data_IF_770863951885
#
_entry.id   IF_770863951885
#
_cell.length_a   1.000
_cell.length_b   1.000
_cell.length_c   1.000
_cell.angle_alpha   90.00
_cell.angle_beta   90.00
_cell.angle_gamma   90.00
#
_symmetry.space_group_name_H-M   'P 1'
#
loop_
_entity.id
_entity.type
_entity.pdbx_description
1 polymer ?
#
# COMPACT_ATOMS: atom_id res chain seq x y z
N UNK A 1 10.06 -16.93 4.90
CA UNK A 1 10.19 -17.89 3.70
C UNK A 1 10.14 -16.10 2.63
N UNK A 2 12.25 -16.11 3.03
CA UNK A 2 11.90 -14.77 1.69
C UNK A 2 11.37 -15.15 0.41
N UNK A 3 10.68 -13.90 -0.45
CA UNK A 3 10.70 -14.26 -1.74
C UNK A 3 11.90 -13.58 -2.42
N UNK A 4 12.52 -14.18 -3.46
CA UNK A 4 13.48 -14.08 -4.39
C UNK A 4 13.37 -14.29 -5.70
N UNK A 5 13.64 -13.01 -6.15
CA UNK A 5 13.41 -13.01 -7.64
C UNK A 5 14.40 -13.37 -8.20
N UNK A 6 14.71 -14.90 -9.24
CA UNK A 6 15.50 -15.17 -9.34
C UNK A 6 15.41 -15.78 -11.04
N UNK A 7 14.92 -14.90 -11.84
CA UNK A 7 15.31 -14.43 -13.26
C UNK A 7 16.46 -14.20 -13.58
N UNK A 8 17.59 -14.68 -14.35
CA UNK A 8 18.09 -14.66 -15.19
C UNK A 8 18.08 -13.63 -16.39
N UNK A 9 17.04 -13.61 -17.27
CA UNK A 9 17.14 -13.48 -18.45
C UNK A 9 17.08 -11.60 -18.39
N UNK A 10 16.87 -10.83 -17.07
CA UNK A 10 16.89 -9.48 -17.24
C UNK A 10 18.34 -8.67 -17.17
N UNK A 11 19.43 -9.79 -17.15
CA UNK A 11 20.91 -9.05 -16.86
C UNK A 11 21.25 -9.24 -18.48
N UNK A 12 20.43 -9.26 -19.86
CA UNK A 12 21.17 -9.97 -20.99
C UNK A 12 20.45 -8.58 -22.02
N UNK A 13 19.51 -7.99 -21.91
CA UNK A 13 19.46 -7.06 -22.67
C UNK A 13 19.45 -5.31 -22.33
N UNK A 14 20.01 -5.09 -23.50
CA UNK A 14 21.09 -3.92 -23.57
C UNK A 14 19.97 -2.63 -23.94
N UNK A 15 20.19 -1.55 -23.31
CA UNK A 15 19.45 -0.93 -23.60
C UNK A 15 19.65 0.36 -25.01
N UNK A 16 19.18 0.77 -25.64
CA UNK A 16 18.94 1.65 -27.31
C UNK A 16 19.63 3.05 -26.51
N UNK A 17 20.83 3.18 -26.72
CA UNK A 17 21.36 4.68 -26.15
C UNK A 17 21.12 5.31 -27.20
N UNK A 18 20.66 6.75 -26.52
CA UNK A 18 20.30 8.16 -27.38
C UNK A 18 21.97 8.36 -28.02
N UNK A 19 21.44 8.68 -29.12
CA UNK A 19 22.91 9.13 -30.13
C UNK A 19 22.43 9.76 -31.30
N UNK A 20 21.97 10.80 -31.60
CA UNK A 20 21.61 11.74 -32.56
C UNK A 20 22.72 11.97 -33.00
N UNK A 21 23.38 12.05 -34.51
CA UNK A 21 24.09 12.60 -35.36
C UNK A 21 23.07 12.72 -36.83
N UNK A 22 22.79 13.83 -36.71
CA UNK A 22 21.79 14.46 -37.92
C UNK A 22 23.35 15.38 -38.86
N UNK A 23 23.57 14.76 -39.71
CA UNK A 23 24.12 15.80 -40.89
C UNK A 23 25.14 15.11 -41.75
N UNK A 24 25.14 14.66 -43.17
CA UNK A 24 25.28 14.60 -44.24
C UNK A 24 24.33 14.55 -45.36
N UNK A 25 24.07 15.60 -45.92
CA UNK A 25 23.90 16.19 -47.43
C UNK A 25 23.52 15.31 -48.47
N UNK A 26 21.98 15.44 -48.82
CA UNK A 26 21.80 16.18 -50.21
C UNK A 26 22.55 15.64 -51.29
N UNK A 27 22.01 14.34 -51.94
CA UNK A 27 21.69 15.01 -53.62
C UNK A 27 21.46 13.30 -54.08
N UNK A 28 19.82 13.47 -54.76
CA UNK A 28 19.18 12.35 -56.31
C UNK A 28 17.87 12.73 -56.17
N UNK A 29 17.12 12.99 -57.40
CA UNK A 29 16.11 13.14 -57.85
C UNK A 29 15.22 11.95 -57.62
N UNK A 30 14.33 11.46 -57.77
CA UNK A 30 13.34 10.61 -56.99
C UNK A 30 12.98 9.41 -58.47
N UNK A 31 13.43 8.44 -57.99
CA UNK A 31 12.73 7.10 -59.51
C UNK A 31 11.38 6.78 -58.72
N UNK A 32 10.67 6.77 -59.36
CA UNK A 32 9.16 6.29 -59.31
C UNK A 32 9.68 4.70 -60.36
N UNK A 33 8.86 3.50 -59.39
CA UNK A 33 8.92 1.88 -59.75
C UNK A 33 9.19 1.24 -58.59
N UNK A 34 7.59 0.94 -58.59
CA UNK A 34 7.12 -0.44 -58.34
C UNK A 34 7.18 -1.42 -57.02
N UNK A 35 6.26 -2.29 -56.66
CA UNK A 35 6.16 -2.70 -55.75
C UNK A 35 6.80 -4.10 -55.50
N UNK A 36 7.98 -4.61 -54.68
CA UNK A 36 8.73 -5.99 -54.92
C UNK A 36 9.01 -6.67 -53.75
N UNK A 37 8.44 -8.05 -53.98
CA UNK A 37 8.03 -8.58 -53.04
C UNK A 37 8.72 -9.11 -51.97
N UNK A 38 7.43 -9.71 -51.23
CA UNK A 38 7.96 -10.57 -49.55
C UNK A 38 8.69 -11.48 -49.90
N UNK A 39 9.77 -11.61 -49.69
CA UNK A 39 10.69 -12.65 -48.76
C UNK A 39 10.66 -13.31 -47.78
N UNK A 40 9.79 -14.16 -46.98
CA UNK A 40 9.64 -14.91 -46.11
C UNK A 40 9.15 -16.20 -46.12
N UNK A 41 10.03 -17.56 -45.67
CA UNK A 41 9.47 -18.59 -45.63
C UNK A 41 8.26 -19.18 -44.39
N UNK A 42 7.16 -19.16 -44.48
CA UNK A 42 6.59 -19.96 -43.50
C UNK A 42 6.35 -21.54 -43.10
N UNK A 43 7.16 -22.00 -42.18
CA UNK A 43 6.94 -23.28 -41.49
C UNK A 43 5.70 -23.79 -41.86
N UNK A 44 5.42 -25.09 -42.41
CA UNK A 44 4.21 -25.97 -42.61
C UNK A 44 3.86 -26.72 -41.14
N UNK A 45 2.93 -26.38 -40.21
CA UNK A 45 2.93 -27.45 -39.43
C UNK A 45 2.04 -29.33 -39.30
N UNK A 46 1.87 -30.12 -39.25
CA UNK A 46 1.18 -31.05 -40.06
C UNK A 46 -0.36 -31.09 -39.38
N UNK A 47 -1.36 -31.42 -40.06
CA UNK A 47 -2.99 -31.95 -39.47
C UNK A 47 -3.03 -33.10 -39.25
N UNK A 48 -3.30 -33.38 -37.53
CA UNK A 48 -3.58 -34.76 -37.24
C UNK A 48 -5.30 -34.88 -37.51
N UNK A 49 -5.69 -35.75 -38.56
CA UNK A 49 -6.57 -36.63 -39.00
C UNK A 49 -8.01 -36.02 -37.75
N UNK A 50 -8.98 -35.45 -38.45
CA UNK A 50 -10.71 -35.14 -37.48
C UNK A 50 -11.31 -36.62 -38.38
N UNK A 51 -11.72 -37.42 -37.43
CA UNK A 51 -12.30 -38.50 -37.81
C UNK A 51 -13.94 -37.94 -38.37
N UNK A 52 -14.75 -38.31 -39.57
CA UNK A 52 -15.69 -37.91 -40.19
C UNK A 52 -17.04 -38.15 -39.42
N UNK A 53 -18.11 -37.94 -39.51
CA UNK A 53 -19.20 -37.91 -38.78
C UNK A 53 -20.44 -37.73 -40.31
N UNK A 54 -21.93 -38.23 -40.41
CA UNK A 54 -22.19 -38.31 -41.61
C UNK A 54 -23.03 -36.97 -42.08
N UNK A 55 -23.73 -36.72 -42.74
CA UNK A 55 -23.92 -35.71 -43.04
C UNK A 55 -25.73 -35.29 -42.56
N UNK A 56 -26.09 -34.19 -41.92
CA UNK A 56 -27.03 -33.73 -41.75
C UNK A 56 -28.04 -32.86 -42.80
N UNK A 57 -28.89 -33.12 -43.11
CA UNK A 57 -29.84 -32.50 -44.09
C UNK A 57 -29.82 -31.08 -43.97
N UNK A 58 -30.17 -30.24 -45.02
CA UNK A 58 -30.24 -28.93 -44.95
C UNK A 58 -31.60 -28.67 -44.41
N UNK A 59 -32.29 -27.29 -43.99
CA UNK A 59 -32.67 -26.66 -43.10
C UNK A 59 -34.09 -25.82 -44.10
N UNK A 60 -35.47 -25.67 -44.19
CA UNK A 60 -36.02 -25.02 -44.81
C UNK A 60 -36.25 -23.47 -45.16
N UNK A 61 -36.25 -23.09 -46.08
CA UNK A 61 -36.03 -21.22 -46.35
C UNK A 61 -37.25 -20.71 -45.53
N UNK A 62 -36.35 -19.49 -44.80
CA UNK A 62 -37.04 -18.64 -44.25
C UNK A 62 -38.14 -17.94 -45.13
N UNK A 63 -39.34 -17.05 -44.16
CA UNK A 63 -40.53 -16.10 -44.99
C UNK A 63 -39.45 -14.83 -45.02
N UNK A 64 -39.82 -14.16 -46.09
CA UNK A 64 -39.12 -12.33 -46.32
C UNK A 64 -39.87 -11.37 -45.14
N UNK A 65 -38.75 -10.95 -44.86
CA UNK A 65 -39.12 -9.58 -44.10
C UNK A 65 -40.12 -8.25 -44.36
N UNK A 66 -40.89 -8.32 -43.84
CA UNK A 66 -41.77 -6.91 -44.35
C UNK A 66 -40.73 -5.28 -44.08
N UNK A 67 -40.88 -4.85 -44.93
CA UNK A 67 -40.17 -3.38 -45.43
C UNK A 67 -40.90 -2.74 -44.25
N UNK A 68 -40.58 -2.23 -42.97
CA UNK A 68 -40.91 -0.93 -42.37
C UNK A 68 -40.52 0.50 -42.75
N UNK A 69 -41.30 1.53 -43.08
CA UNK A 69 -40.87 2.44 -43.39
C UNK A 69 -40.04 3.90 -42.45
N UNK A 70 -39.16 4.40 -42.95
CA UNK A 70 -38.39 5.32 -41.97
C UNK A 70 -39.64 6.58 -41.23
N UNK A 71 -39.07 6.92 -40.14
CA UNK A 71 -39.70 7.96 -39.35
C UNK A 71 -39.67 9.44 -39.90
N UNK A 72 -40.17 9.95 -39.76
CA UNK A 72 -40.12 11.64 -40.38
C UNK A 72 -38.88 12.60 -39.42
N UNK A 73 -38.16 13.72 -40.40
CA UNK A 73 -37.31 14.12 -40.09
C UNK A 73 -37.40 15.42 -38.63
N UNK A 74 -37.64 15.36 -37.75
CA UNK A 74 -37.80 16.44 -36.69
C UNK A 74 -37.43 17.60 -36.96
N UNK A 75 -37.70 18.65 -37.32
CA UNK A 75 -36.87 20.55 -37.88
C UNK A 75 -36.32 20.94 -36.48
N UNK A 76 -35.14 21.47 -36.21
CA UNK A 76 -34.84 22.07 -35.41
C UNK A 76 -34.85 23.79 -35.17
N UNK A 77 -35.40 24.51 -34.41
CA UNK A 77 -35.71 25.65 -34.26
C UNK A 77 -34.52 26.50 -34.02
N UNK A 78 -34.24 27.65 -34.02
CA UNK A 78 -33.16 28.55 -34.19
C UNK A 78 -33.71 29.77 -32.66
N UNK A 79 -32.88 30.37 -31.84
CA UNK A 79 -33.37 30.87 -30.72
C UNK A 79 -33.84 32.39 -31.31
N UNK A 80 -34.47 33.30 -30.34
CA UNK A 80 -35.00 34.36 -30.35
C UNK A 80 -34.29 35.25 -29.42
N UNK A 81 -33.85 36.15 -29.83
CA UNK A 81 -33.07 37.41 -28.36
C UNK A 81 -34.19 38.14 -27.94
N UNK A 82 -34.34 38.34 -26.58
CA UNK A 82 -34.19 39.97 -25.73
C UNK A 82 -35.85 40.08 -25.60
N UNK A 83 -36.18 40.31 -24.07
CA UNK A 83 -36.47 41.49 -23.66
C UNK A 83 -37.66 41.48 -22.10
N UNK A 84 -37.29 41.67 -21.15
CA UNK A 84 -37.88 42.48 -20.00
C UNK A 84 -39.59 42.15 -19.88
N UNK A 85 -39.45 41.94 -18.58
CA UNK A 85 -40.87 42.88 -17.36
C UNK A 85 -41.98 41.94 -16.60
N UNK A 86 -41.68 41.28 -15.33
CA UNK A 86 -42.59 41.78 -14.29
C UNK A 86 -44.31 41.40 -14.22
N UNK A 87 -44.22 40.61 -13.40
CA UNK A 87 -45.66 40.72 -12.21
C UNK A 87 -45.89 39.59 -12.24
N UNK A 88 -46.47 38.69 -10.95
CA UNK A 88 -47.13 38.24 -10.09
C UNK A 88 -48.08 37.25 -10.67
N UNK A 89 -49.56 37.09 -9.38
CA UNK A 89 -49.09 34.99 -9.19
C UNK A 89 -50.59 34.37 -9.71
N UNK A 90 -50.18 32.61 -8.90
CA UNK A 90 -51.28 31.97 -8.52
C UNK A 90 -52.95 31.74 -9.43
N UNK A 91 -52.42 30.76 -10.02
CA UNK A 91 -54.03 29.91 -9.95
C UNK A 91 -53.48 28.57 -10.05
N UNK A 92 -54.07 27.59 -8.69
CA UNK A 92 -54.58 26.31 -9.28
C UNK A 92 -55.97 25.90 -9.40
N UNK A 93 -56.87 25.23 -9.85
CA UNK A 93 -56.37 23.80 -9.49
C UNK A 93 -56.83 22.36 -10.38
N UNK A 94 -56.54 20.70 -9.67
CA UNK A 94 -57.25 19.61 -10.13
C UNK A 94 -57.00 19.03 -11.18
N UNK A 95 -57.00 18.05 -11.37
CA UNK A 95 -57.07 16.50 -10.74
C UNK A 95 -57.03 15.52 -11.44
N UNK A 96 -56.43 14.07 -11.51
CA UNK A 96 -57.10 12.92 -10.65
C UNK A 96 -55.76 12.11 -10.36
N UNK A 97 -55.26 11.34 -9.81
CA UNK A 97 -56.03 9.93 -8.58
C UNK A 97 -55.81 9.00 -9.91
N UNK A 98 -55.02 8.19 -9.60
CA UNK A 98 -55.24 7.03 -9.42
C UNK A 98 -54.35 6.04 -7.56
N UNK A 99 -55.06 5.66 -7.08
CA UNK A 99 -54.92 4.92 -6.22
C UNK A 99 -55.03 3.36 -6.63
N UNK A 100 -53.87 2.82 -6.09
CA UNK A 100 -53.97 1.48 -5.29
C UNK A 100 -52.66 1.19 -4.68
N UNK A 101 -53.76 0.93 -3.16
CA UNK A 101 -52.93 0.06 -2.28
C UNK A 101 -52.26 -0.88 -2.23
N UNK A 102 -51.56 -1.17 -1.57
CA UNK A 102 -50.93 -2.59 -0.90
C UNK A 102 -49.33 -2.52 -0.02
N UNK A 103 -49.76 -3.37 0.90
CA UNK A 103 -48.81 -4.00 2.16
C UNK A 103 -48.12 -2.79 2.98
N UNK A 104 -48.89 -2.02 4.35
CA UNK A 104 -48.47 -2.13 4.86
C UNK A 104 -48.25 -3.90 5.46
N UNK A 105 -47.22 -4.50 6.16
CA UNK A 105 -47.17 -5.63 6.78
C UNK A 105 -46.16 -5.98 7.19
N UNK A 106 -45.24 -5.04 7.70
CA UNK A 106 -43.19 -5.18 7.79
C UNK A 106 -43.01 -4.22 8.78
N UNK A 107 -43.84 -3.98 9.24
CA UNK A 107 -43.49 -3.37 10.41
C UNK A 107 -43.68 -2.93 11.96
N UNK A 108 -43.36 -4.57 12.57
CA UNK A 108 -44.14 -4.86 13.92
C UNK A 108 -42.95 -6.50 14.29
N UNK A 109 -42.90 -6.66 13.49
CA UNK A 109 -42.24 -7.77 13.89
C UNK A 109 -40.42 -7.28 14.48
N UNK A 110 -40.11 -6.32 14.19
CA UNK A 110 -38.91 -5.80 14.61
C UNK A 110 -38.35 -5.43 16.03
N UNK A 111 -39.59 -5.39 16.52
CA UNK A 111 -39.91 -4.64 17.89
C UNK A 111 -39.48 -5.82 18.99
N UNK A 112 -39.98 -7.05 18.62
CA UNK A 112 -39.79 -8.03 19.43
C UNK A 112 -38.22 -8.89 19.72
N UNK A 113 -37.65 -8.92 18.57
CA UNK A 113 -36.38 -8.86 18.92
C UNK A 113 -35.41 -8.24 19.41
N UNK A 114 -35.45 -6.64 19.11
CA UNK A 114 -34.53 -6.17 19.86
C UNK A 114 -34.90 -5.42 21.20
N UNK A 115 -35.70 -6.15 21.99
CA UNK A 115 -36.01 -5.50 23.32
C UNK A 115 -35.46 -6.80 24.10
N UNK A 116 -35.72 -7.73 24.07
CA UNK A 116 -34.51 -9.15 24.45
C UNK A 116 -33.11 -9.15 24.47
N UNK A 117 -32.56 -8.65 23.82
CA UNK A 117 -31.36 -8.16 24.16
C UNK A 117 -30.66 -7.22 25.01
N UNK A 118 -31.67 -5.99 24.86
CA UNK A 118 -31.16 -5.01 25.56
C UNK A 118 -31.65 -4.91 26.81
N UNK A 119 -32.24 -6.04 27.42
CA UNK A 119 -32.69 -6.27 28.82
C UNK A 119 -31.98 -7.53 29.54
N UNK A 120 -31.29 -8.38 28.87
CA UNK A 120 -30.39 -8.84 28.86
C UNK A 120 -29.59 -8.72 29.13
N UNK A 121 -28.82 -7.09 28.15
CA UNK A 121 -27.78 -6.42 28.64
C UNK A 121 -27.85 -5.48 29.77
N UNK A 122 -29.09 -4.90 30.15
CA UNK A 122 -29.58 -4.11 31.73
C UNK A 122 -29.31 -5.64 32.45
N UNK A 123 -29.83 -6.64 32.46
CA UNK A 123 -29.48 -7.63 33.40
C UNK A 123 -28.20 -7.85 33.93
N UNK A 124 -27.22 -7.89 32.88
CA UNK A 124 -26.07 -8.17 33.48
C UNK A 124 -25.04 -7.09 33.64
N UNK A 125 -25.39 -5.88 32.97
CA UNK A 125 -25.05 -4.54 33.81
C UNK A 125 -25.59 -4.00 35.45
N UNK A 126 -26.57 -4.75 35.80
CA UNK A 126 -27.08 -4.39 36.90
C UNK A 126 -26.47 -5.25 38.52
N UNK A 127 -26.04 -5.96 38.24
CA UNK A 127 -25.12 -7.11 38.95
C UNK A 127 -24.03 -6.32 39.61
N UNK A 128 -23.26 -5.21 39.37
CA UNK A 128 -22.52 -4.38 39.86
C UNK A 128 -22.45 -3.37 40.73
N UNK A 129 -23.88 -2.96 40.73
CA UNK A 129 -24.56 -1.90 41.43
C UNK A 129 -24.57 -1.99 43.27
N UNK A 130 -25.31 -3.24 43.39
CA UNK A 130 -25.84 -3.51 44.76
C UNK A 130 -24.55 -4.10 45.55
N UNK A 131 -23.46 -4.66 45.58
CA UNK A 131 -22.22 -5.09 46.08
C UNK A 131 -21.55 -3.93 47.05
N UNK A 132 -21.85 -2.43 46.31
CA UNK A 132 -21.04 -1.39 47.44
C UNK A 132 -22.23 -0.48 48.14
N UNK A 133 -23.52 -1.04 48.51
CA UNK A 133 -24.23 -0.63 49.70
C UNK A 133 -24.50 -1.07 50.75
N UNK A 134 -23.99 -2.07 50.57
CA UNK A 134 -24.45 -3.60 52.11
C UNK A 134 -22.85 -3.14 52.84
N UNK A 135 -21.91 -2.30 52.74
CA UNK A 135 -20.92 -2.95 54.23
C UNK A 135 -20.83 -1.15 54.73
N UNK A 136 -21.81 -0.73 54.66
CA UNK A 136 -22.04 0.37 56.18
C UNK A 136 -22.90 0.58 56.94
N UNK A 137 -22.33 -0.62 57.88
CA UNK A 137 -23.02 -0.81 59.37
C UNK A 137 -21.91 -2.18 60.02
N UNK A 138 -20.98 -1.85 60.55
CA UNK A 138 -20.27 -2.19 61.91
C UNK A 138 -19.05 -1.62 61.89
N UNK A 139 -18.71 -0.50 63.29
CA UNK A 139 -17.55 -0.48 63.59
C UNK A 139 -17.02 -1.92 64.46
N UNK A 140 -15.38 -1.84 64.12
CA UNK A 140 -14.83 -2.23 65.36
C UNK A 140 -13.58 -1.99 65.28
N UNK A 141 -12.47 -1.35 66.27
CA UNK A 141 -11.85 -1.88 67.02
C UNK A 141 -10.37 -1.90 66.30
N UNK A 142 -9.74 -0.87 66.44
CA UNK A 142 -7.90 -0.69 66.50
C UNK A 142 -7.47 -2.15 66.55
N UNK A 143 -6.18 -1.82 65.14
CA UNK A 143 -4.81 -2.90 65.29
C UNK A 143 -4.46 -2.20 64.12
N UNK A 144 -2.94 -2.15 64.18
CA UNK A 144 -2.22 -1.89 63.46
C UNK A 144 -2.23 -2.35 62.08
N UNK A 145 -2.11 -1.88 60.92
CA UNK A 145 -2.09 -1.92 59.45
C UNK A 145 -0.51 -2.52 59.03
N UNK A 146 -0.29 -3.68 58.19
CA UNK A 146 0.45 -3.76 57.60
C UNK A 146 0.65 -3.07 56.20
N UNK A 147 2.11 -2.85 56.15
CA UNK A 147 2.05 -1.81 54.64
C UNK A 147 1.11 -2.11 53.65
N UNK A 148 0.49 -1.74 52.79
CA UNK A 148 -0.51 -1.82 51.80
C UNK A 148 0.64 -2.56 50.77
N UNK A 149 0.19 -3.57 50.34
CA UNK A 149 1.03 -4.07 48.93
C UNK A 149 0.69 -3.23 47.77
N UNK A 150 1.87 -2.60 47.21
CA UNK A 150 2.24 -2.07 45.87
C UNK A 150 1.41 -2.39 45.18
N UNK A 151 0.06 -2.11 44.33
CA UNK A 151 -0.71 -2.08 42.96
C UNK A 151 0.13 -2.52 42.34
N UNK A 152 -0.55 -4.34 41.53
CA UNK A 152 0.42 -4.71 40.32
C UNK A 152 0.80 -3.59 39.19
N UNK A 153 2.02 -3.09 39.30
CA UNK A 153 2.79 -2.29 38.00
C UNK A 153 2.15 -3.05 36.29
N UNK A 154 1.54 -2.67 35.54
CA UNK A 154 1.49 -2.79 34.37
C UNK A 154 2.99 -3.32 33.72
N UNK A 155 3.42 -4.68 34.63
CA UNK A 155 4.52 -5.27 33.49
C UNK A 155 4.28 -5.94 33.08
N UNK A 156 3.01 -6.74 32.29
CA UNK A 156 3.54 -7.51 30.68
C UNK A 156 3.72 -6.61 29.80
N UNK A 157 4.52 -6.20 29.10
CA UNK A 157 4.60 -5.97 27.80
C UNK A 157 3.43 -6.60 26.65
N UNK A 158 2.34 -5.69 26.57
CA UNK A 158 1.08 -7.06 26.01
C UNK A 158 2.15 -6.55 24.39
N UNK A 159 2.01 -7.66 23.63
CA UNK A 159 2.21 -8.00 22.79
C UNK A 159 1.50 -7.21 21.82
N UNK A 160 2.19 -6.09 20.77
CA UNK A 160 1.57 -5.38 20.24
C UNK A 160 1.12 -6.38 18.84
N UNK A 161 -0.11 -6.57 18.84
CA UNK A 161 -0.79 -7.25 17.10
C UNK A 161 -0.12 -6.29 15.95
N UNK A 162 0.41 -6.35 15.13
CA UNK A 162 0.86 -5.43 13.95
C UNK A 162 0.13 -5.99 12.67
N UNK A 163 -0.94 -7.15 12.44
CA UNK A 163 -1.68 -6.89 11.62
C UNK A 163 -2.32 -6.67 11.10
N UNK A 164 -3.03 -5.35 11.67
CA UNK A 164 -3.84 -4.01 11.38
C UNK A 164 -3.40 -2.98 11.44
N UNK A 165 -3.40 -1.60 10.70
CA UNK A 165 -3.65 -0.71 11.11
C UNK A 165 -4.53 -0.14 12.08
N UNK A 166 -5.46 -0.92 12.35
CA UNK A 166 -6.36 -0.44 13.48
C UNK A 166 -5.75 -0.98 14.97
N UNK A 167 -5.05 -1.87 14.96
CA UNK A 167 -4.69 -2.68 16.10
C UNK A 167 -3.43 -1.93 16.68
N UNK A 168 -2.49 -1.52 15.00
CA UNK A 168 -1.24 -0.84 15.05
C UNK A 168 -1.23 0.43 14.29
N UNK A 169 -1.63 1.68 14.78
CA UNK A 169 -1.92 2.85 14.57
C UNK A 169 -0.85 3.94 14.21
N UNK A 170 -0.26 3.48 15.48
CA UNK A 170 1.07 4.69 15.22
C UNK A 170 1.90 4.51 14.08
N UNK A 171 2.27 5.64 13.27
CA UNK A 171 2.86 5.71 12.09
C UNK A 171 4.20 5.80 12.07
N UNK A 172 4.58 4.81 11.06
CA UNK A 172 6.21 4.80 10.76
C UNK A 172 7.10 5.13 10.73
N UNK A 173 8.69 5.30 11.56
CA UNK A 173 8.69 6.54 11.62
C UNK A 173 10.62 6.54 11.08
N UNK A 174 11.46 7.50 10.10
CA UNK A 174 12.55 6.85 9.48
C UNK A 174 13.71 6.61 10.98
N UNK A 175 13.50 7.43 12.78
CA UNK A 175 14.09 6.75 12.92
C UNK A 175 13.94 5.57 14.02
N UNK A 176 12.82 5.18 13.75
CA UNK A 176 12.44 3.66 13.93
C UNK A 176 12.98 2.76 12.70
N UNK A 177 12.78 2.86 11.54
CA UNK A 177 13.22 2.02 10.66
C UNK A 177 14.84 1.82 10.70
N UNK A 178 15.60 3.50 10.33
CA UNK A 178 16.63 3.24 10.03
C UNK A 178 17.25 4.51 11.29
N UNK A 179 17.89 4.27 12.95
CA UNK A 179 17.63 5.08 13.44
C UNK A 179 19.42 6.11 13.44
N UNK A 180 20.15 5.72 12.37
CA UNK A 180 21.38 6.60 12.20
C UNK A 180 21.76 6.39 10.75
N UNK A 181 23.12 6.83 10.77
CA UNK A 181 23.90 6.57 9.60
C UNK A 181 24.62 5.43 8.81
N UNK A 182 24.43 4.34 10.00
CA UNK A 182 24.74 2.77 9.74
C UNK A 182 23.35 2.04 10.35
N UNK A 183 23.49 0.71 9.64
CA UNK A 183 22.58 -0.55 9.44
C UNK A 183 23.90 -1.39 10.16
N UNK A 184 23.47 -1.92 11.21
CA UNK A 184 24.51 -3.28 11.67
C UNK A 184 23.68 -4.54 11.74
N UNK A 185 23.67 -6.14 11.37
CA UNK A 185 22.57 -6.54 10.76
C UNK A 185 22.59 -8.02 11.73
N UNK A 186 24.13 -8.08 12.60
CA UNK A 186 24.00 -8.67 13.50
C UNK A 186 25.67 -8.33 14.56
N UNK A 187 25.64 -8.95 15.14
CA UNK A 187 26.75 -8.00 16.26
C UNK A 187 27.87 -8.57 15.63
N UNK A 188 28.96 -7.63 15.32
CA UNK A 188 30.44 -7.93 14.58
C UNK A 188 30.06 -7.64 13.05
N UNK A 189 29.38 -8.03 12.39
CA UNK A 189 29.29 -7.70 11.15
C UNK A 189 29.51 -6.28 11.41
N UNK A 190 30.11 -6.19 9.68
CA UNK A 190 30.44 -4.51 9.32
C UNK A 190 29.35 -3.99 8.77
N UNK A 191 28.99 -2.69 9.19
CA UNK A 191 27.71 -1.64 9.08
C UNK A 191 27.29 -1.61 7.64
N UNK A 192 25.89 -1.52 6.92
CA UNK A 192 25.79 -1.16 5.68
C UNK A 192 25.68 0.71 6.22
N UNK A 193 26.08 1.96 5.34
CA UNK A 193 26.00 2.97 5.26
C UNK A 193 24.84 3.30 5.00
N UNK A 194 24.07 4.29 5.61
CA UNK A 194 22.89 4.86 5.08
C UNK A 194 23.14 5.92 5.01
N UNK A 195 22.72 6.13 3.45
CA UNK A 195 22.91 7.33 2.38
C UNK A 195 21.88 8.56 2.64
N UNK A 196 20.82 8.18 2.34
CA UNK A 196 19.63 9.11 2.61
C UNK A 196 18.36 8.36 3.31
N UNK A 197 17.18 8.97 3.98
CA UNK A 197 16.61 8.32 4.29
C UNK A 197 15.12 9.36 3.80
N UNK A 198 13.84 8.49 3.79
CA UNK A 198 13.12 9.13 3.40
C UNK A 198 11.36 8.16 3.92
N UNK A 199 10.53 8.76 4.82
CA UNK A 199 9.30 8.85 4.87
C UNK A 199 8.30 9.44 4.26
N UNK A 200 7.18 9.07 3.52
CA UNK A 200 6.03 9.55 2.71
C UNK A 200 4.84 9.17 2.76
N UNK A 201 3.60 9.70 2.68
CA UNK A 201 2.34 9.11 2.69
C UNK A 201 2.26 8.15 1.30
N UNK A 202 3.24 8.85 0.17
CA UNK A 202 2.90 8.65 -1.38
C UNK A 202 3.91 7.25 -1.48
N UNK A 203 2.97 5.98 -1.65
CA UNK A 203 3.76 4.65 -1.65
C UNK A 203 4.73 4.32 -3.07
N UNK A 204 3.49 5.52 -4.12
CA UNK A 204 4.21 5.67 -5.67
C UNK A 204 5.32 6.13 -5.81
N UNK A 205 5.93 6.50 -4.91
CA UNK A 205 7.30 7.15 -4.82
C UNK A 205 8.70 6.03 -5.09
N UNK A 206 7.94 4.43 -4.09
CA UNK A 206 8.82 3.51 -4.26
C UNK A 206 8.92 2.65 -5.31
N UNK A 207 7.52 2.72 -6.47
CA UNK A 207 7.45 1.74 -7.45
C UNK A 207 6.87 3.02 -8.30
N UNK A 208 7.10 1.85 -9.90
CA UNK A 208 6.35 2.61 -11.01
C UNK A 208 5.57 1.41 -11.80
N UNK A 209 4.95 2.02 -12.81
CA UNK A 209 3.79 1.19 -13.02
C UNK A 209 2.82 0.76 -12.65
N UNK A 210 2.09 -0.74 -13.25
CA UNK A 210 1.19 -1.59 -12.24
C UNK A 210 1.45 -1.60 -10.91
N UNK A 211 2.73 -2.24 -10.91
CA UNK A 211 3.23 -2.08 -8.91
C UNK A 211 2.95 -0.77 -8.47
N UNK A 212 3.50 0.14 -8.69
CA UNK A 212 2.77 1.59 -8.14
C UNK A 212 1.18 1.80 -7.91
N UNK A 213 0.46 1.33 -9.15
CA UNK A 213 -0.80 1.51 -9.22
C UNK A 213 -1.46 0.35 -8.03
N UNK A 214 -1.08 -0.89 -7.61
CA UNK A 214 -1.18 -2.44 -7.14
C UNK A 214 -0.88 -1.50 -5.41
N UNK A 215 0.26 -1.34 -5.15
CA UNK A 215 0.38 -0.68 -3.83
C UNK A 215 -0.63 0.69 -3.25
N UNK A 216 -1.19 1.91 -3.99
CA UNK A 216 -2.43 2.53 -4.08
C UNK A 216 -3.07 1.93 -4.06
N UNK A 217 -3.80 1.26 -4.79
CA UNK A 217 -4.96 0.81 -4.72
C UNK A 217 -5.22 -0.02 -3.62
N UNK A 218 -4.36 -0.80 -3.60
CA UNK A 218 -4.61 -2.13 -2.19
C UNK A 218 -4.54 -1.12 -0.45
N UNK A 219 -4.28 0.12 -1.00
CA UNK A 219 -4.40 0.95 0.64
C UNK A 219 -2.93 0.97 1.19
N UNK A 220 -2.15 1.18 0.68
CA UNK A 220 -1.02 1.45 0.59
C UNK A 220 -0.74 3.00 1.41
N UNK A 221 -0.77 3.56 2.16
CA UNK A 221 -0.76 4.96 3.27
C UNK A 221 0.36 5.56 3.32
N UNK A 222 1.57 4.68 3.52
CA UNK A 222 2.74 4.94 4.13
C UNK A 222 4.13 4.59 3.12
N UNK A 223 5.35 4.84 2.88
CA UNK A 223 6.65 4.13 2.97
C UNK A 223 7.70 4.98 3.81
N UNK A 224 8.36 3.91 4.24
CA UNK A 224 9.59 4.19 4.76
C UNK A 224 10.65 3.57 4.37
N UNK A 225 11.88 4.39 3.98
CA UNK A 225 12.69 3.62 3.16
C UNK A 225 13.96 4.46 3.30
N UNK A 226 15.31 4.06 3.05
CA UNK A 226 16.72 4.42 3.43
C UNK A 226 17.40 3.94 1.44
N UNK A 227 18.18 4.91 1.15
CA UNK A 227 19.34 4.48 0.23
C UNK A 227 20.41 3.73 0.99
N UNK A 228 21.21 2.92 0.93
CA UNK A 228 22.43 2.58 1.60
C UNK A 228 23.34 1.54 0.60
N UNK A 229 24.21 2.12 1.13
CA UNK A 229 26.17 1.23 0.59
C UNK A 229 26.28 -0.32 1.22
N UNK A 230 26.62 -1.04 0.66
CA UNK A 230 27.41 -2.15 1.29
C UNK A 230 28.60 -2.39 1.91
N UNK A 231 28.87 -3.20 3.01
CA UNK A 231 30.32 -2.57 3.51
C UNK A 231 31.29 -2.87 2.63
N UNK A 232 31.07 -3.72 1.52
CA UNK A 232 32.63 -3.82 0.40
C UNK A 232 32.39 -2.61 -0.71
N UNK A 233 31.32 -1.29 -0.84
CA UNK A 233 31.68 -0.69 -0.90
C UNK A 233 30.73 -0.97 -2.45
N UNK A 234 30.37 -2.44 -3.32
CA UNK A 234 29.99 -2.53 -4.51
C UNK A 234 28.59 -2.45 -4.63
N UNK A 235 28.12 -2.56 -3.70
CA UNK A 235 26.58 -2.68 -4.03
C UNK A 235 25.74 -1.51 -3.29
N UNK A 236 25.10 -0.77 -4.14
CA UNK A 236 23.40 0.07 -3.66
C UNK A 236 22.52 -0.07 -3.62
N UNK A 237 21.70 0.19 -2.78
CA UNK A 237 20.36 -0.65 -2.09
C UNK A 237 19.65 0.08 -1.81
N UNK A 238 18.10 0.01 -2.21
CA UNK A 238 17.05 1.20 -1.07
C UNK A 238 15.88 -0.40 -0.31
N UNK A 239 16.08 -0.35 0.52
CA UNK A 239 15.59 -1.10 1.58
C UNK A 239 13.91 -0.22 2.19
N UNK A 240 13.20 -0.66 2.41
CA UNK A 240 11.96 -0.15 3.39
C UNK A 240 10.71 -1.40 3.66
N UNK A 241 9.70 -0.16 4.52
CA UNK A 241 8.45 -1.06 4.52
C UNK A 241 7.56 -0.37 4.04
N UNK A 242 6.60 -0.84 3.27
CA UNK A 242 4.92 -0.32 3.00
C UNK A 242 4.17 -0.50 4.09
N UNK A 243 3.86 0.38 4.58
CA UNK A 243 2.54 0.33 5.50
C UNK A 243 0.93 -0.01 4.54
N UNK A 244 0.52 -0.89 4.81
CA UNK A 244 -0.70 -1.48 3.87
C UNK A 244 -1.92 -1.64 4.73
N UNK A 245 -3.31 -1.46 4.26
CA UNK A 245 -4.46 -1.91 5.36
C UNK A 245 -4.50 -3.01 6.58
N UNK A 246 -3.88 -3.97 5.97
CA UNK A 246 -3.79 -5.39 6.84
C UNK A 246 -3.06 -6.24 6.33
N UNK A 247 -2.98 -7.27 6.66
CA UNK A 247 -1.82 -8.74 6.91
C UNK A 247 -2.39 -9.37 5.14
N UNK A 248 -4.08 -9.62 5.16
CA UNK A 248 -4.09 -10.32 4.37
C UNK A 248 -4.13 -9.28 3.30
N UNK A 249 -4.21 -8.14 3.04
CA UNK A 249 -3.54 -6.88 1.96
C UNK A 249 -2.25 -7.15 1.44
N UNK A 250 -1.38 -7.14 2.68
CA UNK A 250 0.05 -7.05 2.56
C UNK A 250 0.31 -8.36 1.70
N UNK A 251 -0.42 -9.90 1.61
CA UNK A 251 -0.28 -10.57 1.21
C UNK A 251 -0.39 -10.74 -0.08
N UNK A 252 -1.80 -10.28 -0.36
CA UNK A 252 -2.63 -9.56 -1.38
C UNK A 252 -1.56 -9.35 -2.61
N UNK A 253 -0.60 -8.34 -1.74
CA UNK A 253 0.20 -7.72 -2.60
C UNK A 253 1.21 -8.35 -2.96
N UNK A 254 2.00 -9.21 -1.98
CA UNK A 254 3.22 -10.04 -2.59
C UNK A 254 2.65 -11.02 -3.12
N UNK A 255 1.35 -11.42 -3.15
CA UNK A 255 1.12 -12.76 -4.46
C UNK A 255 0.89 -12.18 -6.03
N UNK A 256 0.72 -11.08 -5.94
CA UNK A 256 0.41 -10.12 -7.31
C UNK A 256 1.91 -9.74 -7.61
N UNK A 257 2.44 -9.27 -7.08
CA UNK A 257 3.93 -8.57 -7.38
C UNK A 257 4.66 -9.45 -7.83
N UNK A 258 4.87 -10.56 -7.95
CA UNK A 258 5.86 -11.79 -8.65
C UNK A 258 5.45 -11.46 -10.33
N UNK A 259 4.21 -11.69 -10.19
CA UNK A 259 3.61 -11.45 -11.91
C UNK A 259 3.77 -10.36 -12.71
N UNK A 260 3.97 -9.10 -11.86
CA UNK A 260 3.83 -7.76 -12.37
C UNK A 260 5.06 -7.49 -12.57
N UNK A 261 6.26 -8.51 -11.93
CA UNK A 261 7.50 -8.10 -12.13
C UNK A 261 8.24 -8.54 -13.58
N UNK A 262 7.41 -10.06 -13.37
CA UNK A 262 7.86 -11.10 -14.73
C UNK A 262 7.41 -10.54 -16.02
N UNK A 263 6.10 -10.26 -15.70
CA UNK A 263 5.47 -9.43 -16.81
C UNK A 263 5.94 -8.16 -17.23
N UNK A 264 6.96 -7.88 -16.41
CA UNK A 264 7.40 -6.31 -16.55
C UNK A 264 6.49 -5.22 -16.95
N UNK A 265 5.24 -5.36 -15.95
CA UNK A 265 4.60 -4.26 -15.57
C UNK A 265 4.54 -2.91 -15.03
N UNK A 266 5.83 -3.31 -14.37
CA UNK A 266 6.20 -1.81 -13.25
C UNK A 266 7.31 -2.75 -12.30
N UNK A 267 7.99 -1.49 -11.56
CA UNK A 267 8.50 -2.31 -10.89
C UNK A 267 9.15 -1.45 -9.65
N UNK A 268 10.00 -1.67 -8.63
CA UNK A 268 10.15 -0.75 -7.40
C UNK A 268 11.35 -0.06 -8.00
N UNK A 269 11.85 1.52 -7.31
CA UNK A 269 11.98 1.95 -7.17
C UNK A 269 13.38 2.47 -6.57
N UNK A 270 14.61 2.66 -6.49
CA UNK A 270 15.70 3.67 -5.95
C UNK A 270 15.32 4.82 -5.35
N UNK A 271 15.78 5.22 -3.96
CA UNK A 271 15.84 6.30 -3.75
C UNK A 271 16.74 6.89 -3.84
N UNK A 272 17.35 8.10 -4.87
CA UNK A 272 18.28 8.85 -5.28
C UNK A 272 19.27 9.17 -3.91
N UNK A 273 20.60 9.38 -3.74
CA UNK A 273 20.94 9.71 -2.59
C UNK A 273 21.83 10.91 -2.79
N UNK A 274 22.22 11.40 -3.89
CA UNK A 274 23.37 12.30 -4.37
C UNK A 274 24.44 11.89 -4.87
N UNK A 275 25.42 12.15 -5.41
CA UNK A 275 26.57 11.45 -6.44
C UNK A 275 27.19 10.30 -6.19
N UNK A 276 27.36 9.60 -6.65
CA UNK A 276 27.65 7.98 -7.17
C UNK A 276 26.52 6.64 -6.51
N UNK A 277 25.52 7.14 -6.67
CA UNK A 277 24.04 6.82 -6.70
C UNK A 277 23.37 6.35 -7.78
N UNK A 278 23.57 7.05 -8.79
CA UNK A 278 22.63 6.87 -10.47
C UNK A 278 22.21 5.39 -10.61
N UNK A 279 23.06 4.41 -10.23
CA UNK A 279 22.84 3.34 -10.46
C UNK A 279 21.46 2.51 -10.34
N UNK A 280 20.96 3.19 -8.80
CA UNK A 280 20.09 3.04 -8.14
C UNK A 280 18.54 3.64 -8.97
N UNK A 281 18.99 3.99 -9.64
CA UNK A 281 17.84 4.53 -11.09
C UNK A 281 17.74 3.91 -12.08
N UNK A 282 18.64 3.90 -12.88
CA UNK A 282 19.64 3.76 -13.97
C UNK A 282 19.79 1.85 -14.15
N UNK A 283 20.07 1.21 -13.43
CA UNK A 283 20.69 0.02 -13.25
C UNK A 283 19.83 -1.60 -13.41
N UNK A 284 20.21 -2.68 -13.66
CA UNK A 284 19.16 -3.43 -13.75
C UNK A 284 19.20 -4.16 -11.90
N UNK A 285 18.02 -3.89 -11.09
CA UNK A 285 18.31 -4.44 -9.50
C UNK A 285 17.63 -5.63 -9.75
N UNK A 286 18.03 -6.05 -8.58
CA UNK A 286 17.25 -7.31 -7.97
C UNK A 286 16.79 -6.97 -7.02
N UNK A 287 15.60 -7.73 -6.45
CA UNK A 287 14.70 -7.34 -5.65
C UNK A 287 14.18 -8.81 -4.84
N UNK A 288 14.04 -8.84 -3.49
CA UNK A 288 13.21 -9.44 -2.70
C UNK A 288 12.54 -8.45 -1.45
N UNK A 289 12.03 -9.03 -1.23
CA UNK A 289 10.24 -8.55 -0.48
C UNK A 289 9.87 -9.85 0.66
N UNK A 290 9.26 -9.59 1.64
CA UNK A 290 8.34 -10.13 2.73
C UNK A 290 7.22 -9.50 3.46
N UNK A 291 6.24 -10.72 3.81
CA UNK A 291 5.42 -9.73 4.63
C UNK A 291 5.33 -10.16 6.15
N UNK A 292 5.17 -8.92 6.75
CA UNK A 292 4.77 -9.33 7.96
C UNK A 292 4.08 -8.25 9.01
N UNK A 293 3.05 -8.78 9.46
CA UNK A 293 1.79 -8.00 10.18
C UNK A 293 1.30 -7.58 8.77
N UNK A 294 0.90 -6.34 9.01
CA UNK A 294 0.31 -5.21 7.72
C UNK A 294 1.15 -4.84 7.17
N UNK A 295 2.68 -5.28 7.19
CA UNK A 295 3.80 -4.56 6.34
C UNK A 295 4.24 -5.26 5.58
N UNK A 296 4.67 -4.84 4.23
CA UNK A 296 5.83 -5.32 3.19
C UNK A 296 6.99 -4.86 3.23
N UNK A 297 7.88 -5.83 3.65
CA UNK A 297 9.51 -5.80 3.42
C UNK A 297 9.84 -5.71 2.03
N UNK A 298 10.69 -4.83 1.70
CA UNK A 298 11.57 -5.29 0.65
C UNK A 298 12.80 -4.20 0.45
N UNK A 299 13.66 -5.06 -0.53
CA UNK A 299 15.01 -4.83 -1.04
C UNK A 299 15.17 -4.57 -1.95
N UNK A 300 15.78 -3.14 -3.09
CA UNK A 300 16.68 -3.88 -4.47
C UNK A 300 17.78 -3.29 -4.14
N UNK A 301 18.25 -4.48 -5.04
CA UNK A 301 19.95 -4.20 -5.09
C UNK A 301 20.58 -4.42 -6.35
N UNK A 302 21.22 -3.00 -6.83
CA UNK A 302 22.29 -2.64 -7.52
C UNK A 302 23.48 -3.01 -7.74
N UNK A 303 24.75 -3.24 -8.60
CA UNK A 303 25.90 -2.87 -8.47
C UNK A 303 26.39 -1.60 -8.70
N UNK A 304 26.96 -0.96 -8.06
CA UNK A 304 27.50 0.25 -7.42
C UNK A 304 28.45 0.99 -9.06
N UNK A 305 28.97 -0.30 -9.65
CA UNK A 305 29.19 0.10 -11.18
C UNK A 305 28.42 -0.02 -12.35
N UNK A 306 27.01 -0.08 -11.46
CA UNK A 306 25.60 0.05 -12.84
C UNK A 306 25.62 -1.17 -13.74
N UNK A 307 26.77 -2.39 -13.87
CA UNK A 307 26.84 -3.69 -14.00
C UNK A 307 25.11 -4.51 -13.29
N UNK A 308 24.94 -5.81 -14.34
CA UNK A 308 23.49 -6.23 -14.33
C UNK A 308 24.01 -7.45 -13.07
N UNK A 309 23.17 -7.33 -12.20
CA UNK A 309 23.31 -8.32 -10.73
C UNK A 309 22.80 -9.72 -11.53
N UNK A 310 23.93 -10.94 -10.87
CA UNK A 310 23.30 -12.23 -11.41
C UNK A 310 22.23 -12.67 -10.14
N UNK A 311 21.32 -13.67 -10.65
CA UNK A 311 20.41 -14.18 -10.08
C UNK A 311 21.19 -15.18 -9.03
N UNK A 312 22.18 -15.73 -9.44
CA UNK A 312 23.01 -16.49 -8.48
C UNK A 312 23.67 -16.14 -7.87
N UNK A 313 24.13 -14.77 -7.36
CA UNK A 313 25.14 -14.09 -6.44
C UNK A 313 25.23 -13.91 -5.12
N UNK A 314 25.84 -14.78 -4.53
CA UNK A 314 25.44 -14.89 -3.23
C UNK A 314 25.55 -13.59 -2.05
N UNK A 315 26.37 -12.85 -2.82
CA UNK A 315 26.58 -11.69 -2.01
C UNK A 315 25.18 -10.66 -1.92
N UNK A 316 24.40 -11.11 -3.39
CA UNK A 316 23.13 -10.15 -3.08
C UNK A 316 21.90 -11.16 -2.72
N UNK A 317 22.47 -12.13 -2.73
CA UNK A 317 21.30 -13.01 -1.38
C UNK A 317 21.40 -13.07 -0.05
N UNK A 318 22.89 -12.38 0.42
CA UNK A 318 23.06 -12.54 1.53
C UNK A 318 22.34 -10.88 2.32
N UNK A 319 22.79 -10.21 1.09
CA UNK A 319 22.28 -8.42 1.19
C UNK A 319 20.54 -8.52 1.58
N UNK A 320 20.31 -9.03 0.56
CA UNK A 320 18.40 -8.84 0.66
C UNK A 320 17.93 -10.09 1.94
N UNK A 321 18.67 -10.92 2.61
CA UNK A 321 18.73 -11.29 3.78
C UNK A 321 18.66 -10.70 4.56
N UNK A 322 19.56 -9.77 4.81
CA UNK A 322 20.27 -9.00 5.99
C UNK A 322 19.22 -7.71 5.83
N UNK A 323 18.96 -7.07 5.00
CA UNK A 323 17.89 -6.18 5.15
C UNK A 323 16.26 -6.17 5.14
N UNK A 324 16.05 -7.57 4.42
CA UNK A 324 14.71 -7.61 4.51
C UNK A 324 13.93 -8.57 6.00
N UNK A 325 15.18 -9.63 6.18
CA UNK A 325 14.40 -10.25 7.53
C UNK A 325 15.67 -10.09 8.52
N UNK A 326 16.75 -9.95 9.02
CA UNK A 326 17.19 -9.34 9.79
C UNK A 326 17.02 -8.05 10.46
N UNK A 327 17.33 -6.82 8.94
CA UNK A 327 17.07 -5.79 9.75
C UNK A 327 15.26 -5.31 10.04
N UNK A 328 14.78 -5.30 8.94
CA UNK A 328 13.44 -4.57 8.73
C UNK A 328 12.04 -5.28 9.47
N UNK A 329 12.51 -7.02 9.14
CA UNK A 329 11.33 -8.17 9.82
C UNK A 329 11.65 -7.74 11.14
N UNK A 330 13.24 -8.85 11.71
CA UNK A 330 13.56 -9.22 13.10
C UNK A 330 13.89 -7.69 13.59
N UNK A 331 14.42 -7.01 13.16
CA UNK A 331 15.11 -5.91 13.93
C UNK A 331 13.78 -4.35 13.78
N UNK A 332 13.21 -4.84 13.33
CA UNK A 332 12.15 -3.47 13.25
C UNK A 332 10.66 -4.20 13.53
N UNK A 333 9.88 -4.96 13.14
CA UNK A 333 8.62 -5.20 13.01
C UNK A 333 8.66 -6.16 14.11
N UNK A 334 9.22 -7.02 14.40
CA UNK A 334 9.19 -8.11 15.66
C UNK A 334 9.98 -7.18 16.90
N UNK A 335 10.29 -6.07 16.90
CA UNK A 335 10.55 -5.58 18.51
C UNK A 335 9.44 -4.76 18.65
N UNK A 336 8.57 -4.20 17.17
CA UNK A 336 7.25 -3.28 17.65
C UNK A 336 6.39 -4.33 17.98
N UNK A 337 6.18 -5.68 17.47
CA UNK A 337 5.20 -6.35 18.20
C UNK A 337 5.27 -6.61 19.62
N UNK A 338 6.63 -6.99 20.22
CA UNK A 338 6.71 -6.97 21.24
C UNK A 338 6.85 -5.72 21.96
N UNK A 339 5.87 -4.49 21.76
CA UNK A 339 6.11 -3.38 22.57
C UNK A 339 7.02 -2.33 22.93
N UNK A 340 8.23 -2.64 21.89
CA UNK A 340 9.53 -2.14 21.84
C UNK A 340 9.61 -0.90 20.77
N UNK A 341 8.66 0.37 20.46
CA UNK A 341 8.56 1.31 20.08
C UNK A 341 10.62 2.42 20.58
N UNK A 342 10.85 2.52 20.02
CA UNK A 342 12.16 3.30 20.43
C UNK A 342 11.39 4.86 20.40
N UNK A 343 11.37 5.33 22.02
CA UNK A 343 10.33 5.95 22.69
C UNK A 343 11.37 7.45 21.86
N UNK A 344 9.98 8.22 21.11
CA UNK A 344 10.21 9.77 20.95
C UNK A 344 10.43 10.26 22.82
N UNK A 345 11.59 11.15 22.88
CA UNK A 345 11.72 12.02 23.78
C UNK A 345 10.35 12.38 24.37
N UNK A 346 9.64 12.38 25.28
CA UNK A 346 8.65 13.31 25.69
C UNK A 346 9.30 14.38 26.59
N UNK A 347 9.25 15.57 25.60
CA UNK A 347 9.45 16.82 26.62
C UNK A 347 9.63 16.87 27.75
N UNK A 348 10.76 16.67 28.43
CA UNK A 348 10.37 17.04 29.91
C UNK A 348 9.78 18.10 30.15
N UNK A 349 8.53 18.59 30.70
CA UNK A 349 8.54 19.64 31.34
C UNK A 349 9.47 20.92 32.19
N UNK A 350 9.91 21.57 31.25
CA UNK A 350 10.58 22.99 32.37
C UNK A 350 10.49 23.38 33.70
N UNK A 351 11.04 22.69 34.52
CA UNK A 351 10.16 23.89 35.71
C UNK A 351 10.65 24.94 35.64
N UNK A 352 9.93 25.51 35.80
CA UNK A 352 9.71 26.90 36.15
C UNK A 352 10.04 26.91 37.70
N UNK A 353 11.46 27.97 37.10
CA UNK A 353 11.93 28.25 37.93
C UNK A 353 11.53 29.66 38.64
N UNK A 354 10.67 29.95 39.29
CA UNK A 354 10.03 31.39 40.06
C UNK A 354 10.31 31.31 41.55
N UNK A 355 10.90 32.06 42.17
CA UNK A 355 11.38 32.46 43.60
C UNK A 355 12.58 32.58 43.93
N UNK A 356 13.24 33.41 44.32
CA UNK A 356 13.04 34.71 44.81
C UNK A 356 13.93 35.33 45.01
N UNK A 357 14.33 36.95 44.84
CA UNK A 357 14.95 37.57 45.33
C UNK A 357 15.20 37.63 46.37
N UNK A 358 16.29 37.41 47.34
CA UNK A 358 16.81 38.14 49.02
C UNK A 358 18.15 38.77 48.41
N UNK A 359 18.01 40.45 48.61
CA UNK A 359 18.98 41.24 48.63
C UNK A 359 18.93 41.71 50.03
N UNK A 360 19.85 41.55 50.68
CA UNK A 360 20.63 42.18 51.80
C UNK A 360 21.96 41.94 52.84
N UNK A 361 22.56 42.20 52.66
CA UNK A 361 24.03 42.41 53.72
C UNK A 361 24.55 42.22 54.85
N UNK A 362 25.89 42.46 55.04
CA UNK A 362 26.64 42.66 56.07
C UNK A 362 27.88 41.58 56.69
N UNK A 363 29.19 42.03 56.54
CA UNK A 363 29.96 41.95 57.40
C UNK A 363 31.26 40.85 57.74
N UNK A 364 32.00 40.22 57.29
CA UNK A 364 33.55 41.16 57.74
C UNK A 364 34.77 41.10 56.46
#
# INVERSE_FOLDING_TARGET
MVYRYESDEDAFEGHPGSGSDLSVAWNRPPARTGPAPSRFPTPSLPRTSRIALPAAAPPPPSPPAAAYPPPPAAHRPAPPAGGYATTQPLHLPRSRRARDSGRHGARLWQVVFGGAAVLALFALCGLGGAALLADRATDPQVAPSPPAAAAPSPSATERQDIDSRDTDSAPLTVKEVFPGRQVTVDDGAEPYEVLKTQSSGSCALAASGEVADLLATLGCNQVVRASLRSPDGEHLLTAGLFNLTDKATAQRVRDRLRQLLDDREGRFRGLPAGDDTEALTEAPARVGWQVRGHYLAYCLVVRADGAPVKAADPAVREILFDLIETHLTKGVLERRATGGSAEQPTATPSERDNDSDENDSEND
#
